data_IF_187728674440
#
_entry.id   IF_187728674440
#
_cell.length_a   1.000
_cell.length_b   1.000
_cell.length_c   1.000
_cell.angle_alpha   90.00
_cell.angle_beta   90.00
_cell.angle_gamma   90.00
#
_symmetry.space_group_name_H-M   'P 1'
#
loop_
_entity.id
_entity.type
_entity.pdbx_description
1 polymer ?
#
# COMPACT_ATOMS: atom_id res chain seq x y z
N UNK A 1 4.08 -22.76 21.89
CA UNK A 1 3.22 -23.60 20.67
C UNK A 1 4.16 -24.19 20.60
N UNK A 2 4.79 -24.89 19.93
CA UNK A 2 5.70 -25.64 18.89
C UNK A 2 4.85 -25.97 17.73
N UNK A 3 5.78 -25.10 16.65
CA UNK A 3 4.84 -25.51 15.82
C UNK A 3 5.20 -26.61 15.09
N UNK A 4 4.64 -28.03 15.20
CA UNK A 4 4.71 -29.29 15.44
C UNK A 4 4.45 -29.82 13.58
N UNK A 5 5.47 -29.88 13.24
CA UNK A 5 5.45 -29.89 11.74
C UNK A 5 4.82 -31.63 11.10
N UNK A 6 3.92 -31.70 10.47
CA UNK A 6 3.59 -33.11 10.11
C UNK A 6 4.60 -33.84 9.38
N UNK A 7 4.74 -35.03 9.66
CA UNK A 7 5.52 -35.52 8.97
C UNK A 7 5.73 -35.82 7.24
N UNK A 8 5.92 -34.83 6.44
CA UNK A 8 5.89 -34.53 5.17
C UNK A 8 6.27 -33.15 4.76
N UNK A 9 6.51 -32.58 3.65
CA UNK A 9 7.10 -31.64 3.20
C UNK A 9 6.56 -30.52 3.57
N UNK A 10 7.12 -29.34 4.12
CA UNK A 10 6.82 -28.44 4.53
C UNK A 10 6.73 -27.50 3.40
N UNK A 11 5.00 -26.56 3.08
CA UNK A 11 5.07 -25.71 2.21
C UNK A 11 6.38 -25.10 1.58
N UNK A 12 7.17 -24.68 0.76
CA UNK A 12 7.70 -23.90 0.74
C UNK A 12 7.52 -22.22 0.92
N UNK A 13 8.24 -22.18 1.91
CA UNK A 13 7.44 -20.38 2.62
C UNK A 13 6.74 -20.42 4.11
N UNK A 14 6.49 -21.47 4.80
CA UNK A 14 5.86 -21.62 5.92
C UNK A 14 7.25 -21.06 6.92
N UNK A 15 6.41 -20.50 7.70
CA UNK A 15 7.52 -19.96 9.01
C UNK A 15 8.05 -20.77 10.13
N UNK A 16 9.37 -20.70 9.87
CA UNK A 16 10.18 -21.67 11.23
C UNK A 16 9.88 -21.45 12.47
N UNK A 17 9.12 -20.11 12.75
CA UNK A 17 9.09 -19.46 14.03
C UNK A 17 7.93 -18.56 14.54
N UNK A 18 7.42 -18.74 15.33
CA UNK A 18 6.07 -17.61 15.89
C UNK A 18 6.64 -16.26 15.56
N UNK A 19 7.85 -16.10 15.87
CA UNK A 19 7.97 -14.63 15.55
C UNK A 19 7.84 -14.50 13.97
N UNK A 20 8.54 -15.04 13.33
CA UNK A 20 8.28 -14.78 11.88
C UNK A 20 7.24 -14.77 11.39
N UNK A 21 6.05 -15.35 11.81
CA UNK A 21 4.69 -15.36 11.28
C UNK A 21 3.82 -14.24 11.98
N UNK A 22 4.60 -13.48 12.83
CA UNK A 22 3.98 -12.12 13.21
C UNK A 22 4.33 -11.03 13.20
N UNK A 23 5.99 -10.97 12.79
CA UNK A 23 6.71 -9.83 11.59
C UNK A 23 5.98 -9.87 10.36
N UNK A 24 5.72 -11.08 9.43
CA UNK A 24 4.78 -11.20 8.39
C UNK A 24 3.26 -10.10 8.27
N UNK A 25 2.35 -10.99 9.48
CA UNK A 25 1.73 -10.53 9.96
C UNK A 25 1.47 -8.65 9.98
N UNK A 26 2.40 -8.53 10.88
CA UNK A 26 2.31 -6.72 11.31
C UNK A 26 2.72 -5.78 10.28
N UNK A 27 3.93 -6.68 9.25
CA UNK A 27 4.08 -5.96 8.04
C UNK A 27 2.95 -6.10 7.69
N UNK A 28 1.96 -7.02 7.03
CA UNK A 28 0.64 -6.97 5.90
C UNK A 28 -0.70 -5.86 6.80
N UNK A 29 -0.23 -5.44 7.89
CA UNK A 29 -1.64 -5.35 8.93
C UNK A 29 -1.07 -3.54 8.68
N UNK A 30 0.09 -3.61 8.58
CA UNK A 30 0.31 -1.98 8.33
C UNK A 30 0.75 -1.22 6.93
N UNK A 31 0.96 -2.32 5.80
CA UNK A 31 0.63 -1.81 4.52
C UNK A 31 -0.86 -2.28 3.93
N UNK A 32 -1.39 -3.28 4.25
CA UNK A 32 -2.78 -3.23 3.23
C UNK A 32 -3.93 -3.25 4.77
N UNK A 33 -3.28 -2.75 5.88
CA UNK A 33 -4.43 -3.19 6.88
C UNK A 33 -5.19 -4.52 7.48
N UNK A 34 -4.56 -5.43 6.33
CA UNK A 34 -5.24 -6.89 6.43
C UNK A 34 -3.86 -7.71 7.04
N UNK A 35 -4.74 -9.25 7.58
CA UNK A 35 -3.57 -10.06 7.51
C UNK A 35 -4.28 -11.19 7.03
N UNK A 36 -3.91 -12.43 6.66
CA UNK A 36 -4.21 -13.85 5.96
C UNK A 36 -3.90 -14.70 6.91
N UNK A 37 -4.05 -15.96 7.94
CA UNK A 37 -3.67 -16.81 7.92
C UNK A 37 -4.69 -18.57 7.85
N UNK A 38 -3.87 -19.27 6.80
CA UNK A 38 -4.38 -20.15 7.05
C UNK A 38 -4.02 -21.29 8.21
N UNK A 39 -4.93 -22.13 8.26
CA UNK A 39 -5.44 -22.86 9.83
C UNK A 39 -5.31 -24.44 8.43
N UNK A 40 -3.79 -24.54 8.39
CA UNK A 40 -3.78 -26.42 7.89
C UNK A 40 -4.00 -26.81 8.87
N UNK A 41 -4.71 -28.28 8.33
CA UNK A 41 -5.08 -28.96 8.97
C UNK A 41 -4.74 -30.38 9.05
N UNK A 42 -4.56 -31.38 9.88
CA UNK A 42 -4.40 -33.04 9.42
C UNK A 42 -6.13 -33.45 9.30
N UNK A 43 -5.43 -34.74 8.86
CA UNK A 43 -6.60 -35.80 7.97
C UNK A 43 -7.70 -35.80 9.30
N UNK A 44 -7.34 -35.69 10.63
CA UNK A 44 -8.34 -36.02 12.02
C UNK A 44 -8.22 -34.55 12.39
N UNK A 45 -8.66 -33.69 11.37
CA UNK A 45 -9.11 -32.19 11.88
C UNK A 45 -8.40 -31.50 12.39
N UNK A 46 -6.93 -31.51 13.52
CA UNK A 46 -6.33 -30.99 14.26
C UNK A 46 -5.70 -30.37 13.36
N UNK A 47 -5.42 -28.90 13.99
CA UNK A 47 -4.43 -27.89 13.87
C UNK A 47 -3.19 -28.48 13.73
N UNK A 48 -2.48 -28.34 12.55
CA UNK A 48 -0.84 -29.07 11.84
C UNK A 48 0.08 -27.64 11.88
N UNK A 49 -0.31 -26.74 11.65
CA UNK A 49 0.58 -25.29 11.32
C UNK A 49 -0.36 -24.06 10.99
N UNK A 50 -0.37 -23.34 10.82
CA UNK A 50 -0.36 -21.64 10.68
C UNK A 50 0.39 -21.22 9.64
N UNK A 51 0.31 -21.08 8.21
CA UNK A 51 0.71 -20.63 7.23
C UNK A 51 0.15 -19.32 6.48
N UNK A 52 1.31 -18.10 7.25
CA UNK A 52 0.91 -16.85 6.32
C UNK A 52 0.45 -16.80 4.82
N UNK A 53 -0.56 -15.97 4.68
CA UNK A 53 -0.58 -15.70 2.88
C UNK A 53 -0.32 -13.88 3.01
N UNK A 54 -0.44 -14.31 1.59
CA UNK A 54 -0.27 -12.75 0.90
C UNK A 54 -1.67 -11.92 0.98
N UNK A 55 -2.43 -11.18 2.38
CA UNK A 55 -3.71 -10.29 2.72
C UNK A 55 -3.80 -9.99 1.10
N UNK A 56 -2.77 -9.11 0.36
CA UNK A 56 -3.52 -8.59 -0.60
C UNK A 56 -3.93 -9.48 -2.34
N UNK A 57 -3.53 -10.93 -1.83
CA UNK A 57 -4.35 -11.61 -3.09
C UNK A 57 -6.27 -12.34 -2.18
N UNK A 58 -6.13 -12.33 -1.00
CA UNK A 58 -7.50 -13.16 -0.27
C UNK A 58 -8.54 -11.68 -0.82
N UNK A 59 -9.86 -12.48 -0.88
CA UNK A 59 -10.21 -11.77 -1.39
C UNK A 59 -12.09 -12.17 -1.09
N UNK A 60 -13.27 -11.27 -0.13
CA UNK A 60 -14.27 -12.35 0.01
C UNK A 60 -15.03 -13.01 -1.00
N UNK A 61 -15.62 -14.57 -0.75
CA UNK A 61 -16.19 -15.06 -1.88
C UNK A 61 -17.44 -14.76 -2.19
N UNK A 62 -17.94 -14.15 -3.50
CA UNK A 62 -19.07 -13.99 -3.63
C UNK A 62 -20.31 -15.57 -4.18
N UNK A 63 -21.59 -15.83 -3.36
CA UNK A 63 -21.70 -16.93 -3.54
C UNK A 63 -22.43 -16.62 -4.93
N UNK A 64 -22.74 -17.54 -6.05
CA UNK A 64 -23.61 -17.58 -6.77
C UNK A 64 -25.49 -17.02 -6.25
N UNK A 65 -25.79 -16.54 -7.14
CA UNK A 65 -27.78 -16.79 -6.82
C UNK A 65 -28.10 -18.38 -6.41
N UNK A 66 -27.83 -18.82 -6.91
CA UNK A 66 -27.90 -20.49 -6.96
C UNK A 66 -27.73 -21.02 -6.40
N UNK A 67 -26.24 -20.78 -5.09
CA UNK A 67 -25.85 -21.45 -3.80
C UNK A 67 -26.51 -20.48 -3.14
N UNK A 68 -27.03 -19.16 -3.12
CA UNK A 68 -27.62 -18.37 -2.32
C UNK A 68 -29.29 -18.97 -2.43
N UNK A 69 -29.58 -19.56 -3.71
CA UNK A 69 -31.32 -19.66 -2.85
C UNK A 69 -30.93 -21.51 -2.62
N UNK A 70 -29.80 -22.18 -2.65
CA UNK A 70 -29.48 -23.82 -1.85
C UNK A 70 -29.71 -23.41 -0.76
N UNK A 71 -29.59 -22.03 0.36
CA UNK A 71 -29.41 -21.96 1.52
C UNK A 71 -27.79 -21.94 1.87
N UNK A 72 -27.44 -22.16 1.04
CA UNK A 72 -25.87 -22.48 1.20
C UNK A 72 -25.07 -20.90 1.54
N UNK A 73 -24.41 -20.89 2.76
CA UNK A 73 -23.62 -19.99 3.70
C UNK A 73 -23.68 -18.27 2.99
N UNK A 74 -23.54 -17.24 4.35
CA UNK A 74 -23.17 -16.25 3.79
C UNK A 74 -22.28 -15.59 3.13
N UNK A 75 -22.46 -15.06 2.16
CA UNK A 75 -21.09 -14.89 1.49
C UNK A 75 -19.69 -14.17 1.79
N UNK A 76 -19.99 -14.16 2.94
CA UNK A 76 -18.71 -13.16 4.26
C UNK A 76 -18.54 -14.84 4.95
N UNK A 77 -18.88 -15.48 4.60
CA UNK A 77 -18.32 -17.16 5.12
C UNK A 77 -17.19 -17.72 4.23
N UNK A 78 -17.29 -17.25 3.41
CA UNK A 78 -15.61 -17.65 2.07
C UNK A 78 -14.52 -16.51 1.95
N UNK A 79 -13.77 -17.16 1.47
CA UNK A 79 -12.77 -16.27 1.06
C UNK A 79 -11.95 -17.25 0.17
N UNK A 80 -11.63 -16.29 -1.03
CA UNK A 80 -11.35 -16.85 -2.53
C UNK A 80 -9.45 -15.99 -2.64
N UNK A 81 -8.43 -16.85 -2.57
CA UNK A 81 -7.28 -16.13 -3.55
C UNK A 81 -6.86 -15.50 -4.84
N UNK A 82 -7.03 -14.87 -4.95
CA UNK A 82 -6.57 -14.86 -6.74
C UNK A 82 -5.12 -14.57 -6.88
N UNK A 83 -4.79 -14.80 -7.87
CA UNK A 83 -3.59 -14.60 -8.74
C UNK A 83 -3.13 -13.39 -9.09
N UNK A 84 -2.74 -11.93 -8.81
CA UNK A 84 -2.20 -10.79 -8.77
C UNK A 84 -2.28 -10.31 -9.85
N UNK A 85 -1.91 -11.34 -11.10
CA UNK A 85 -1.33 -11.00 -12.44
C UNK A 85 -2.47 -11.52 -13.38
N UNK A 86 -3.28 -12.70 -12.82
CA UNK A 86 -4.09 -12.80 -14.23
C UNK A 86 -5.42 -12.58 -13.57
N UNK A 87 -5.91 -11.92 -12.20
CA UNK A 87 -6.94 -12.35 -11.41
C UNK A 87 -8.19 -13.35 -11.36
N UNK A 88 -7.08 -14.62 -11.87
CA UNK A 88 -7.98 -15.83 -12.04
C UNK A 88 -8.04 -16.28 -9.97
N UNK A 89 -9.20 -17.15 -9.75
CA UNK A 89 -9.40 -18.00 -8.72
C UNK A 89 -8.30 -19.07 -8.69
N UNK A 90 -7.32 -18.84 -7.77
CA UNK A 90 -6.21 -19.95 -7.62
C UNK A 90 -6.61 -21.07 -6.38
N UNK A 91 -7.10 -20.14 -5.44
CA UNK A 91 -7.55 -21.39 -4.58
C UNK A 91 -8.86 -20.67 -3.87
N UNK A 92 -9.96 -21.62 -3.33
CA UNK A 92 -10.99 -21.09 -2.24
C UNK A 92 -10.59 -22.02 -1.00
N UNK A 93 -11.14 -20.90 0.15
CA UNK A 93 -11.32 -21.16 1.85
C UNK A 93 -12.19 -20.90 2.23
N UNK A 94 -12.52 -21.63 3.40
CA UNK A 94 -13.75 -22.13 4.33
C UNK A 94 -13.06 -20.59 5.42
N UNK A 95 -13.99 -20.33 5.82
CA UNK A 95 -13.97 -19.53 6.97
C UNK A 95 -12.95 -20.00 8.26
N UNK A 96 -13.61 -21.10 7.97
CA UNK A 96 -13.11 -22.23 9.60
C UNK A 96 -11.79 -21.98 9.21
N UNK A 97 -10.79 -22.28 7.49
CA UNK A 97 -9.51 -22.66 7.45
C UNK A 97 -9.15 -21.28 7.54
N UNK A 98 -9.43 -20.25 7.56
CA UNK A 98 -8.40 -18.83 7.08
C UNK A 98 -8.82 -18.17 7.97
N UNK A 99 -8.11 -17.59 8.64
CA UNK A 99 -8.25 -16.38 9.41
C UNK A 99 -7.70 -14.94 8.60
N UNK A 100 -8.39 -13.94 8.39
CA UNK A 100 -8.58 -12.93 7.81
C UNK A 100 -9.22 -11.79 8.69
N UNK A 101 -8.03 -10.64 9.16
CA UNK A 101 -8.23 -9.48 10.14
C UNK A 101 -8.16 -8.80 9.10
N UNK A 102 -9.11 -7.98 9.66
CA UNK A 102 -8.83 -6.36 8.93
C UNK A 102 -8.72 -5.15 9.81
N UNK A 103 -7.95 -4.76 10.82
CA UNK A 103 -7.71 -3.53 11.52
C UNK A 103 -8.11 -2.14 11.57
N UNK A 104 -8.37 -1.77 10.94
CA UNK A 104 -9.18 -0.33 10.60
C UNK A 104 -10.30 -0.48 9.62
N UNK A 105 -11.69 -1.70 9.90
CA UNK A 105 -12.73 -1.70 8.56
C UNK A 105 -13.34 0.05 8.67
N UNK A 106 -13.56 -0.10 7.30
CA UNK A 106 -14.19 1.25 7.05
C UNK A 106 -14.95 0.42 6.12
N UNK A 107 -16.60 1.82 6.32
CA UNK A 107 -17.88 1.25 5.55
C UNK A 107 -17.96 1.50 4.68
N UNK A 108 -17.01 2.50 3.77
CA UNK A 108 -16.75 3.52 2.43
C UNK A 108 -17.14 2.04 1.63
N UNK A 109 -18.42 2.71 0.36
CA UNK A 109 -18.81 1.46 -0.53
C UNK A 109 -17.71 1.31 -1.38
N UNK A 110 -16.79 1.98 -1.45
CA UNK A 110 -15.48 1.64 -2.56
C UNK A 110 -14.47 0.88 -1.95
N UNK A 111 -13.99 0.76 -1.05
CA UNK A 111 -13.60 -0.04 0.17
C UNK A 111 -14.35 -1.43 0.23
N UNK A 112 -15.51 -1.87 -0.05
CA UNK A 112 -15.96 -3.03 -0.03
C UNK A 112 -15.60 -3.78 1.20
N UNK A 113 -15.70 -2.99 2.65
CA UNK A 113 -15.62 -3.88 3.71
C UNK A 113 -13.78 -3.69 3.85
N UNK A 114 -13.40 -3.67 3.00
CA UNK A 114 -11.80 -3.94 3.35
C UNK A 114 -11.10 -2.77 3.86
N UNK A 115 -10.00 -2.56 5.16
CA UNK A 115 -9.57 -1.56 5.82
C UNK A 115 -8.78 -0.27 5.02
N UNK A 116 -8.77 0.54 5.73
CA UNK A 116 -7.50 1.85 5.71
C UNK A 116 -6.26 1.63 6.26
N UNK A 117 -5.19 1.30 5.77
CA UNK A 117 -3.93 1.04 5.74
C UNK A 117 -3.56 2.53 6.41
N UNK A 118 -2.40 2.35 7.34
CA UNK A 118 -2.13 3.33 7.80
C UNK A 118 -1.26 4.10 7.30
N UNK A 119 -0.36 3.51 6.38
CA UNK A 119 0.59 4.23 5.42
C UNK A 119 -0.16 5.15 4.43
N UNK A 120 -1.11 4.75 4.49
CA UNK A 120 -2.06 5.39 2.71
C UNK A 120 -2.48 6.61 3.72
N UNK A 121 -2.89 6.51 4.67
CA UNK A 121 -3.09 7.90 5.65
C UNK A 121 -2.03 8.78 6.07
N UNK A 122 -0.82 8.57 5.99
CA UNK A 122 0.20 8.67 6.32
C UNK A 122 1.29 9.42 5.03
N UNK A 123 0.85 9.01 3.42
CA UNK A 123 1.07 9.34 2.02
C UNK A 123 1.39 10.79 2.21
N UNK A 124 0.02 11.57 2.39
CA UNK A 124 0.26 13.03 2.21
C UNK A 124 1.06 13.57 3.31
N UNK A 125 1.19 13.28 4.19
CA UNK A 125 1.85 13.85 5.14
C UNK A 125 3.45 13.73 4.80
N UNK A 126 4.08 12.38 4.47
CA UNK A 126 5.03 12.20 4.06
C UNK A 126 5.28 12.81 2.67
N UNK A 127 4.46 12.62 1.90
CA UNK A 127 4.52 14.02 0.61
C UNK A 127 4.81 15.23 1.10
N UNK A 128 4.12 16.22 2.19
CA UNK A 128 4.67 17.15 2.39
C UNK A 128 6.06 17.35 3.28
N UNK A 129 6.06 16.11 3.78
CA UNK A 129 7.95 16.50 4.63
C UNK A 129 9.20 16.70 3.48
N UNK A 130 9.01 15.42 2.51
CA UNK A 130 9.67 15.30 1.63
C UNK A 130 9.79 16.34 0.56
N UNK A 131 8.94 17.48 0.39
CA UNK A 131 8.84 18.60 -0.42
C UNK A 131 9.55 19.85 0.58
N UNK A 132 9.29 19.77 1.42
CA UNK A 132 9.92 20.60 2.25
C UNK A 132 11.00 20.25 2.99
N UNK A 133 11.68 19.31 2.68
CA UNK A 133 13.18 19.05 2.38
C UNK A 133 13.74 19.36 1.02
N UNK A 134 13.34 18.98 -0.05
CA UNK A 134 13.49 19.34 -1.13
C UNK A 134 13.02 20.70 -1.73
N UNK A 135 12.75 21.81 -0.96
CA UNK A 135 12.63 23.33 -0.74
C UNK A 135 13.48 23.77 -0.26
N UNK A 136 13.67 23.15 1.25
CA UNK A 136 15.30 23.82 1.67
C UNK A 136 16.68 23.49 1.56
N UNK A 137 16.75 22.38 0.64
CA UNK A 137 17.89 22.03 0.00
C UNK A 137 17.86 22.68 -1.34
N UNK A 138 17.06 22.94 -2.06
CA UNK A 138 17.23 24.04 -3.00
C UNK A 138 17.24 25.67 -2.21
N UNK A 139 17.15 25.84 -1.51
CA UNK A 139 17.02 27.36 -1.35
C UNK A 139 18.79 27.36 -0.45
N UNK A 140 19.54 26.40 0.16
CA UNK A 140 20.82 26.33 0.69
C UNK A 140 21.55 25.82 -0.92
N UNK A 141 21.53 25.62 -1.70
CA UNK A 141 21.93 25.22 -2.69
C UNK A 141 21.90 26.68 -3.75
N UNK A 142 21.02 27.04 -3.93
CA UNK A 142 20.80 28.15 -4.73
C UNK A 142 20.55 29.77 -4.26
N UNK A 143 21.03 29.56 -2.92
CA UNK A 143 21.01 30.92 -2.38
C UNK A 143 19.21 31.46 -1.95
N UNK A 144 18.95 32.15 -0.91
CA UNK A 144 18.19 32.69 -0.82
C UNK A 144 16.94 33.35 -1.76
N UNK A 145 16.07 33.12 -2.10
CA UNK A 145 15.47 33.78 -3.40
C UNK A 145 14.39 34.94 -2.94
N UNK A 146 16.00 36.15 -2.98
CA UNK A 146 15.24 37.15 -2.90
C UNK A 146 13.79 37.34 -3.07
N UNK A 147 13.00 37.45 -2.40
CA UNK A 147 11.33 38.41 -1.98
C UNK A 147 11.55 39.49 -2.23
N UNK A 148 11.56 40.20 -3.30
CA UNK A 148 11.76 41.67 -3.51
C UNK A 148 11.30 42.13 -5.09
N UNK A 149 10.80 43.13 -4.81
CA UNK A 149 10.21 43.82 -6.05
C UNK A 149 11.35 44.98 -6.96
N UNK A 150 11.85 45.04 -7.51
CA UNK A 150 13.06 44.91 -8.32
C UNK A 150 12.42 46.02 -9.68
N UNK A 151 12.44 47.73 -8.97
CA UNK A 151 11.77 48.14 -9.78
C UNK A 151 13.53 48.53 -11.27
N UNK A 152 13.07 48.45 -12.35
CA UNK A 152 14.23 49.19 -13.31
C UNK A 152 13.66 50.35 -13.98
N UNK A 153 14.22 51.43 -13.72
CA UNK A 153 14.08 52.50 -13.92
C UNK A 153 14.96 52.70 -15.40
N UNK A 154 14.63 52.22 -16.44
CA UNK A 154 15.40 52.63 -17.59
C UNK A 154 14.63 52.27 -18.96
N UNK A 155 14.97 53.35 -20.27
CA UNK A 155 14.18 53.58 -21.26
C UNK A 155 14.44 52.29 -22.15
N UNK A 156 13.58 51.08 -21.25
CA UNK A 156 13.99 49.99 -21.87
C UNK A 156 13.02 49.28 -22.96
N UNK A 157 13.78 49.13 -24.56
CA UNK A 157 13.02 48.14 -25.70
C UNK A 157 12.12 47.22 -25.25
N UNK A 158 11.00 46.84 -25.06
CA UNK A 158 10.14 45.49 -24.78
C UNK A 158 11.35 44.33 -25.00
N UNK A 159 11.88 44.27 -26.72
CA UNK A 159 12.79 43.00 -26.43
C UNK A 159 14.27 43.11 -25.56
N UNK A 160 14.61 44.02 -25.01
CA UNK A 160 15.51 44.29 -24.00
C UNK A 160 14.95 43.47 -22.84
N UNK A 161 13.92 44.35 -22.17
CA UNK A 161 13.08 43.46 -21.21
C UNK A 161 13.12 42.39 -20.87
N UNK A 162 12.65 41.48 -22.31
CA UNK A 162 12.57 39.78 -22.07
C UNK A 162 14.10 39.45 -22.29
N UNK A 163 14.81 40.23 -22.83
CA UNK A 163 16.15 39.37 -22.69
C UNK A 163 16.52 39.48 -21.19
N UNK A 164 16.54 40.58 -20.55
CA UNK A 164 17.20 40.53 -19.59
C UNK A 164 16.04 40.18 -18.35
N UNK A 165 14.76 39.87 -18.38
CA UNK A 165 14.41 39.30 -17.79
C UNK A 165 14.72 37.73 -17.53
N UNK A 166 15.30 36.58 -19.15
CA UNK A 166 15.20 36.13 -18.84
C UNK A 166 17.00 35.35 -18.00
N UNK A 167 17.40 36.40 -18.63
CA UNK A 167 18.49 36.34 -17.65
C UNK A 167 18.51 36.31 -16.37
N UNK A 168 17.60 37.45 -15.78
CA UNK A 168 17.44 37.22 -14.17
C UNK A 168 16.79 35.86 -13.48
N UNK A 169 15.90 35.70 -14.38
CA UNK A 169 15.20 34.30 -14.28
C UNK A 169 15.97 33.43 -14.09
N UNK A 170 17.20 33.18 -15.18
CA UNK A 170 18.44 32.27 -15.42
C UNK A 170 19.22 32.21 -13.90
N UNK A 171 19.68 33.74 -13.60
CA UNK A 171 20.59 34.03 -12.30
C UNK A 171 19.61 33.20 -11.13
N UNK A 172 18.52 33.89 -10.91
CA UNK A 172 17.60 33.12 -9.75
C UNK A 172 17.24 31.53 -9.63
N UNK A 173 17.15 31.03 -10.83
CA UNK A 173 16.67 29.69 -10.88
C UNK A 173 17.47 28.81 -11.58
N UNK A 174 18.60 28.89 -11.65
CA UNK A 174 19.74 28.42 -12.35
C UNK A 174 19.05 28.07 -13.89
N UNK A 175 20.33 27.12 -14.49
CA UNK A 175 19.92 26.53 -15.78
C UNK A 175 19.20 25.75 -16.29
N UNK A 176 18.95 24.93 -15.06
CA UNK A 176 17.56 23.94 -15.36
C UNK A 176 16.31 24.63 -15.53
N UNK A 177 16.18 25.47 -15.26
CA UNK A 177 14.82 26.44 -15.13
C UNK A 177 14.17 27.00 -16.46
N UNK A 178 14.91 26.61 -17.42
CA UNK A 178 14.16 26.97 -18.52
C UNK A 178 13.18 26.33 -19.63
N UNK A 179 13.27 25.05 -19.23
CA UNK A 179 12.66 23.69 -20.00
C UNK A 179 11.38 23.64 -19.08
N UNK A 180 10.66 24.49 -18.16
CA UNK A 180 9.29 23.76 -17.48
C UNK A 180 8.23 25.25 -17.62
#
# INVERSE_FOLDING_TARGET
>A
LRFAGVPGKRPTGSPKTLERLFRLLLRDSLMLDAGAVQKVRTRGGRLAYLLPMDAATIRYADLSPEELAKGLRDPREGYVQLNPSSGETVAHFDARDLIYLIRNPSTELWRANYGEPELEILVATITTLLNSETYNASNFTNGLQAAGILAVMSNMNNQQFDIWQRKLYMMLNGPSAINR
#
